data_IF_730993007972
#
_entry.id   IF_730993007972
#
_cell.length_a   1.000
_cell.length_b   1.000
_cell.length_c   1.000
_cell.angle_alpha   90.00
_cell.angle_beta   90.00
_cell.angle_gamma   90.00
#
_symmetry.space_group_name_H-M   'P 1'
#
loop_
_entity.id
_entity.type
_entity.pdbx_description
1 polymer ?
#
# COMPACT_ATOMS: atom_id res chain seq x y z
N UNK A 1 13.03 -4.46 45.12
CA UNK A 1 12.96 -4.28 46.64
C UNK A 1 13.39 -5.75 47.07
N UNK A 2 12.43 -6.72 46.27
CA UNK A 2 11.97 -8.10 46.75
C UNK A 2 13.66 -8.85 46.41
N UNK A 3 13.83 -9.06 44.87
CA UNK A 3 15.28 -9.04 45.22
C UNK A 3 16.24 -8.91 46.28
N UNK A 4 16.19 -6.98 46.97
CA UNK A 4 17.69 -7.11 47.37
C UNK A 4 16.90 -7.63 48.67
N UNK A 5 16.22 -7.51 49.30
CA UNK A 5 15.57 -8.64 50.55
C UNK A 5 16.18 -9.88 50.31
N UNK A 6 15.83 -10.68 49.31
CA UNK A 6 16.26 -12.00 49.01
C UNK A 6 17.93 -12.10 49.12
N UNK A 7 18.55 -11.24 48.65
CA UNK A 7 19.77 -11.12 48.59
C UNK A 7 20.35 -10.91 50.12
N UNK A 8 19.83 -10.23 50.53
CA UNK A 8 20.31 -9.86 52.01
C UNK A 8 19.56 -10.71 53.39
N UNK A 9 18.27 -11.60 53.10
CA UNK A 9 18.02 -12.35 54.13
C UNK A 9 18.37 -14.06 53.96
N UNK A 10 18.79 -14.05 53.13
CA UNK A 10 19.18 -15.55 52.73
C UNK A 10 17.91 -16.54 52.23
N UNK A 11 16.79 -15.91 52.28
CA UNK A 11 15.57 -16.74 52.13
C UNK A 11 15.33 -16.39 50.84
N UNK A 12 14.95 -17.71 50.09
CA UNK A 12 14.56 -18.11 48.39
C UNK A 12 12.95 -17.83 48.89
N UNK A 13 12.78 -16.14 47.76
CA UNK A 13 11.65 -16.38 48.06
C UNK A 13 11.23 -16.73 46.52
N UNK A 14 11.93 -16.62 45.41
CA UNK A 14 11.35 -17.51 44.28
C UNK A 14 11.14 -18.42 44.23
N UNK A 15 10.24 -18.76 43.61
CA UNK A 15 9.73 -20.36 42.94
C UNK A 15 10.08 -20.54 41.85
N UNK A 16 10.66 -22.01 40.93
CA UNK A 16 11.37 -22.42 40.15
C UNK A 16 10.61 -21.38 38.94
N UNK A 17 8.84 -21.19 38.82
CA UNK A 17 8.67 -20.31 37.57
C UNK A 17 9.27 -18.89 37.51
N UNK A 18 9.34 -18.30 38.53
CA UNK A 18 9.46 -16.74 39.06
C UNK A 18 11.28 -16.66 38.34
N UNK A 19 12.45 -17.71 38.91
CA UNK A 19 13.81 -17.90 37.96
C UNK A 19 13.76 -17.83 37.20
N UNK A 20 13.07 -18.82 36.54
CA UNK A 20 12.83 -19.18 34.68
C UNK A 20 12.39 -18.26 34.16
N UNK A 21 11.56 -17.58 34.45
CA UNK A 21 11.01 -16.07 33.71
C UNK A 21 12.00 -15.22 34.06
N UNK A 22 12.93 -15.04 35.11
CA UNK A 22 13.93 -13.88 35.01
C UNK A 22 14.61 -14.05 34.29
N UNK A 23 15.26 -15.56 34.53
CA UNK A 23 15.97 -15.85 33.39
C UNK A 23 15.81 -15.58 31.90
N UNK A 24 14.53 -15.52 31.01
CA UNK A 24 13.87 -15.36 30.02
C UNK A 24 14.05 -13.65 29.82
N UNK A 25 13.29 -13.35 31.12
CA UNK A 25 13.81 -11.82 30.33
C UNK A 25 14.85 -11.24 30.44
N UNK A 26 16.01 -11.57 31.00
CA UNK A 26 17.25 -11.55 30.81
C UNK A 26 18.04 -11.90 29.68
N UNK A 27 17.35 -13.03 28.73
CA UNK A 27 17.81 -13.83 28.05
C UNK A 27 17.16 -12.44 26.40
N UNK A 28 16.02 -12.24 27.05
CA UNK A 28 15.79 -11.16 26.25
C UNK A 28 16.15 -9.79 26.17
N UNK A 29 16.45 -9.62 26.86
CA UNK A 29 17.10 -8.27 27.15
C UNK A 29 18.46 -8.45 26.30
N UNK A 30 19.30 -9.20 26.33
CA UNK A 30 20.63 -9.39 25.79
C UNK A 30 20.20 -9.63 24.43
N UNK A 31 19.25 -10.25 23.91
CA UNK A 31 18.86 -10.34 22.80
C UNK A 31 18.96 -9.09 21.78
N UNK A 32 17.75 -8.20 22.67
CA UNK A 32 17.43 -7.00 22.35
C UNK A 32 18.90 -6.03 22.10
N UNK A 33 19.67 -5.96 23.12
CA UNK A 33 20.83 -5.15 23.39
C UNK A 33 21.88 -5.54 21.51
N UNK A 34 21.94 -6.88 21.59
CA UNK A 34 22.54 -7.56 20.46
C UNK A 34 21.72 -6.98 19.00
N UNK A 35 20.72 -7.16 19.31
CA UNK A 35 20.18 -6.27 18.00
C UNK A 35 20.13 -5.05 17.61
N UNK A 36 19.88 -3.89 18.60
CA UNK A 36 20.22 -2.08 18.50
C UNK A 36 21.90 -2.34 18.19
N UNK A 37 22.39 -2.67 18.67
CA UNK A 37 24.01 -2.75 18.48
C UNK A 37 24.10 -3.48 16.53
N UNK A 38 23.74 -3.91 16.10
CA UNK A 38 23.58 -4.66 15.08
C UNK A 38 22.58 -3.49 13.73
N UNK A 39 21.73 -2.96 14.33
CA UNK A 39 21.03 -1.87 14.07
C UNK A 39 21.90 -0.70 13.71
N UNK A 40 22.52 -0.31 14.81
CA UNK A 40 23.61 0.89 14.79
C UNK A 40 24.85 0.52 13.63
N UNK A 41 24.86 -0.77 13.59
CA UNK A 41 26.41 -0.79 12.35
C UNK A 41 25.56 -0.84 10.99
N UNK A 42 24.77 -1.59 11.02
CA UNK A 42 23.72 -1.19 9.78
C UNK A 42 23.36 0.43 8.96
N UNK A 43 23.22 1.01 10.14
CA UNK A 43 22.83 2.26 9.78
C UNK A 43 24.21 3.32 9.47
N UNK A 44 26.02 2.60 9.58
CA UNK A 44 26.51 3.16 9.60
C UNK A 44 26.98 3.34 11.12
N UNK A 45 27.11 3.58 12.10
CA UNK A 45 27.20 3.68 13.30
C UNK A 45 28.43 3.05 13.90
N UNK A 46 29.03 2.94 14.86
CA UNK A 46 30.36 2.74 15.34
C UNK A 46 31.41 1.40 14.89
N UNK A 47 31.53 1.86 13.48
CA UNK A 47 32.14 0.93 12.70
C UNK A 47 33.58 0.86 13.37
N UNK A 48 33.86 1.92 13.70
CA UNK A 48 35.80 1.82 13.87
C UNK A 48 35.83 0.80 15.00
N UNK A 49 35.06 0.21 15.66
CA UNK A 49 35.05 -1.01 16.99
C UNK A 49 34.99 -2.26 15.55
N UNK A 50 34.81 -2.32 14.25
CA UNK A 50 34.51 -3.51 14.09
C UNK A 50 35.95 -3.80 13.22
N UNK A 51 36.09 -5.04 12.89
CA UNK A 51 37.66 -5.43 12.04
C UNK A 51 36.93 -5.92 10.46
N UNK A 52 37.76 -5.89 9.63
CA UNK A 52 37.25 -6.19 8.40
C UNK A 52 36.31 -7.61 7.93
N UNK A 53 37.02 -8.45 8.98
CA UNK A 53 35.85 -10.07 8.56
C UNK A 53 34.18 -9.53 8.70
N UNK A 54 34.14 -8.81 10.13
CA UNK A 54 33.19 -8.11 10.40
C UNK A 54 32.21 -7.25 9.96
N UNK A 55 32.77 -6.05 9.03
CA UNK A 55 31.94 -5.12 8.03
C UNK A 55 31.61 -6.48 6.81
N UNK A 56 32.30 -7.36 6.25
CA UNK A 56 31.69 -7.84 4.87
C UNK A 56 30.10 -8.37 5.30
N UNK A 57 29.81 -8.92 6.09
CA UNK A 57 28.38 -9.06 6.05
C UNK A 57 27.25 -8.33 6.11
N UNK A 58 27.80 -6.83 6.60
CA UNK A 58 27.18 -5.48 6.98
C UNK A 58 27.09 -5.42 5.46
N UNK A 59 28.28 -5.11 4.58
CA UNK A 59 28.11 -4.50 3.43
C UNK A 59 27.09 -5.36 2.83
N UNK A 60 27.36 -6.66 2.47
CA UNK A 60 26.63 -7.75 1.72
C UNK A 60 25.07 -7.43 2.15
N UNK A 61 24.66 -7.41 2.99
CA UNK A 61 23.09 -6.98 3.62
C UNK A 61 22.72 -5.92 3.27
N UNK A 62 23.32 -4.75 3.14
CA UNK A 62 23.01 -3.16 2.60
C UNK A 62 22.93 -3.33 1.58
N UNK A 63 24.10 -3.97 0.94
CA UNK A 63 23.84 -4.36 -0.83
C UNK A 63 22.80 -5.17 -1.53
N UNK A 64 22.55 -6.49 -0.80
CA UNK A 64 21.47 -6.80 -1.26
C UNK A 64 20.18 -6.00 -0.94
N UNK A 65 19.36 -5.41 0.40
CA UNK A 65 18.94 -4.71 0.53
C UNK A 65 18.64 -3.37 -0.46
N UNK A 66 19.54 -2.92 -0.87
CA UNK A 66 19.76 -1.55 -1.35
C UNK A 66 19.11 -2.50 -3.07
N UNK A 67 19.69 -3.21 -3.75
CA UNK A 67 19.27 -4.34 -4.78
C UNK A 67 17.79 -4.27 -5.20
N UNK A 68 17.44 -4.93 -3.60
CA UNK A 68 15.66 -5.24 -3.82
C UNK A 68 15.07 -4.43 -3.55
N UNK A 69 15.06 -3.00 -3.08
CA UNK A 69 14.59 -1.85 -3.05
C UNK A 69 14.60 -1.49 -4.26
N UNK A 70 15.41 -1.21 -4.68
CA UNK A 70 15.16 -0.38 -6.28
C UNK A 70 14.65 -1.29 -7.04
N UNK A 71 14.59 -2.71 -7.18
CA UNK A 71 14.12 -3.93 -8.18
C UNK A 71 12.53 -3.72 -7.92
N UNK A 72 11.95 -3.47 -6.27
CA UNK A 72 10.88 -3.17 -6.12
C UNK A 72 9.63 -1.81 -6.92
N UNK A 73 11.32 -0.58 -6.57
CA UNK A 73 10.79 0.58 -7.20
C UNK A 73 10.70 0.41 -8.59
N UNK A 74 11.40 -0.46 -9.64
CA UNK A 74 11.46 -0.47 -10.82
C UNK A 74 10.14 -1.16 -11.53
N UNK A 75 9.77 -1.94 -10.70
CA UNK A 75 8.25 -2.78 -10.72
C UNK A 75 7.42 -1.81 -10.81
N UNK A 76 7.22 -1.06 -9.62
CA UNK A 76 5.89 -0.32 -9.09
C UNK A 76 6.34 0.80 -10.88
N UNK A 77 7.39 1.54 -11.28
CA UNK A 77 7.55 2.32 -11.89
C UNK A 77 6.68 1.70 -13.54
N UNK A 78 7.14 0.52 -13.59
CA UNK A 78 6.70 -0.03 -14.71
C UNK A 78 5.47 -0.26 -14.74
N UNK A 79 4.41 -1.00 -13.92
CA UNK A 79 3.33 -1.03 -13.36
C UNK A 79 2.77 0.33 -13.72
N UNK A 80 3.36 1.36 -13.17
CA UNK A 80 2.47 2.60 -13.16
C UNK A 80 2.20 3.57 -14.76
N UNK A 81 3.51 3.40 -15.72
CA UNK A 81 3.72 3.16 -17.01
C UNK A 81 2.98 2.51 -17.78
N UNK A 82 2.36 0.93 -17.44
CA UNK A 82 1.44 0.79 -18.09
C UNK A 82 -0.10 0.83 -18.28
N UNK A 83 -0.49 1.45 -16.66
CA UNK A 83 -1.48 2.01 -16.47
C UNK A 83 -1.80 2.79 -17.24
N UNK A 84 -0.87 3.72 -17.28
CA UNK A 84 -0.98 5.94 -17.57
C UNK A 84 -1.24 5.08 -19.57
N UNK A 85 -0.14 3.98 -20.01
CA UNK A 85 -0.85 4.08 -21.60
C UNK A 85 -2.53 3.00 -21.44
N UNK A 86 -2.81 2.47 -20.87
CA UNK A 86 -3.59 2.02 -20.82
C UNK A 86 -5.09 3.07 -20.43
N UNK A 87 -4.64 3.78 -19.57
CA UNK A 87 -5.37 4.95 -19.61
C UNK A 87 -5.54 5.91 -20.80
N UNK A 88 -4.74 6.66 -21.07
CA UNK A 88 -4.53 7.16 -22.21
C UNK A 88 -5.42 6.64 -23.37
N UNK A 89 -4.92 4.81 -24.11
CA UNK A 89 -6.03 4.07 -24.95
C UNK A 89 -7.47 4.45 -24.14
N UNK A 90 -7.66 4.16 -23.13
CA UNK A 90 -9.11 4.18 -23.00
C UNK A 90 -9.97 5.40 -23.06
N UNK A 91 -9.12 6.56 -22.91
CA UNK A 91 -9.70 8.00 -23.32
C UNK A 91 -9.42 8.12 -24.57
N UNK A 92 -8.48 8.01 -25.62
CA UNK A 92 -8.48 8.12 -26.97
C UNK A 92 -9.83 7.69 -27.56
N UNK A 93 -10.10 6.02 -26.99
CA UNK A 93 -11.21 5.64 -27.52
C UNK A 93 -12.33 6.12 -26.95
N UNK A 94 -13.07 6.69 -25.83
CA UNK A 94 -13.95 7.12 -25.46
C UNK A 94 -14.13 8.72 -26.06
N UNK A 95 -13.14 9.80 -26.27
CA UNK A 95 -13.39 10.86 -27.40
C UNK A 95 -13.56 10.36 -28.23
N UNK A 96 -13.07 9.25 -29.22
CA UNK A 96 -13.56 9.11 -30.36
C UNK A 96 -14.92 8.68 -30.44
N UNK A 97 -15.59 7.94 -29.39
CA UNK A 97 -17.22 7.43 -29.22
C UNK A 97 -17.76 8.76 -29.36
N UNK A 98 -17.89 9.57 -28.53
CA UNK A 98 -17.96 11.13 -27.84
C UNK A 98 -18.05 12.01 -29.70
N UNK A 99 -17.14 12.28 -30.40
CA UNK A 99 -16.97 12.57 -31.40
C UNK A 99 -18.02 12.45 -32.58
N UNK A 100 -17.88 10.77 -32.76
CA UNK A 100 -18.92 10.23 -33.13
C UNK A 100 -20.26 10.19 -32.91
N UNK A 101 -20.61 9.87 -31.68
CA UNK A 101 -22.22 10.28 -31.26
C UNK A 101 -22.44 11.77 -31.83
N UNK A 102 -21.32 13.42 -30.98
CA UNK A 102 -21.91 14.36 -31.55
C UNK A 102 -22.13 14.67 -33.22
N UNK A 103 -21.44 13.94 -33.90
CA UNK A 103 -21.85 14.09 -35.69
C UNK A 103 -23.06 13.18 -35.97
N UNK A 104 -23.52 12.29 -35.33
CA UNK A 104 -24.94 11.64 -35.70
C UNK A 104 -25.71 12.44 -35.00
N UNK A 105 -25.66 13.33 -33.43
CA UNK A 105 -26.94 14.11 -33.29
C UNK A 105 -26.92 15.73 -34.06
N UNK A 106 -25.63 15.87 -34.61
CA UNK A 106 -25.27 17.26 -35.60
C UNK A 106 -25.86 16.92 -37.00
N UNK A 107 -26.01 15.83 -37.32
CA UNK A 107 -26.69 15.32 -38.45
C UNK A 107 -27.76 15.09 -38.78
N UNK A 108 -28.32 14.61 -37.21
CA UNK A 108 -29.97 14.66 -37.10
C UNK A 108 -30.46 15.91 -36.79
N UNK A 109 -30.56 16.46 -36.29
CA UNK A 109 -30.43 17.80 -36.02
C UNK A 109 -30.49 18.49 -37.49
N UNK A 110 -30.07 18.57 -38.53
CA UNK A 110 -29.91 19.22 -39.73
C UNK A 110 -30.72 18.60 -40.39
N UNK A 111 -30.90 17.12 -40.79
CA UNK A 111 -31.84 16.33 -40.76
C UNK A 111 -33.37 16.77 -40.71
N UNK A 112 -33.64 17.03 -39.46
CA UNK A 112 -34.84 18.04 -39.42
C UNK A 112 -35.25 19.63 -39.76
N UNK A 113 -34.39 19.80 -40.51
CA UNK A 113 -34.35 21.51 -41.10
C UNK A 113 -34.33 20.98 -42.49
N UNK A 114 -34.98 20.03 -43.01
CA UNK A 114 -34.96 20.06 -44.56
C UNK A 114 -36.30 19.90 -45.21
N UNK A 115 -37.35 19.34 -44.05
CA UNK A 115 -38.59 18.86 -44.49
C UNK A 115 -39.33 20.21 -44.27
N UNK A 116 -39.99 21.20 -45.57
CA UNK A 116 -40.70 21.97 -45.28
C UNK A 116 -42.09 21.63 -45.02
N UNK A 117 -42.40 22.72 -44.04
CA UNK A 117 -43.60 23.13 -44.06
C UNK A 117 -45.08 22.19 -43.76
N UNK A 118 -45.74 22.72 -42.70
CA UNK A 118 -46.86 21.88 -41.96
C UNK A 118 -46.87 20.84 -41.21
N UNK A 119 -47.49 20.71 -40.28
CA UNK A 119 -48.08 19.19 -39.49
C UNK A 119 -46.94 19.55 -37.95
N UNK A 120 -47.42 19.86 -36.88
CA UNK A 120 -47.98 19.99 -35.52
C UNK A 120 -47.13 18.45 -34.89
N UNK A 121 -46.12 18.92 -34.22
CA UNK A 121 -45.80 18.50 -32.85
C UNK A 121 -46.48 17.21 -32.09
N UNK A 122 -45.74 15.95 -32.31
CA UNK A 122 -46.56 15.35 -31.71
C UNK A 122 -45.00 13.92 -31.61
N UNK A 123 -43.89 14.53 -31.06
CA UNK A 123 -43.54 13.13 -30.38
C UNK A 123 -43.02 13.34 -29.02
N UNK A 124 -43.71 12.66 -28.39
CA UNK A 124 -43.57 12.35 -26.91
C UNK A 124 -42.06 11.58 -26.40
N UNK A 125 -41.21 12.28 -25.76
CA UNK A 125 -40.39 11.90 -25.19
C UNK A 125 -40.78 10.92 -23.76
N UNK A 126 -40.55 10.00 -24.28
CA UNK A 126 -41.06 8.75 -22.72
C UNK A 126 -39.77 8.50 -22.63
N UNK A 127 -39.07 9.39 -21.64
CA UNK A 127 -37.89 9.13 -21.00
C UNK A 127 -38.51 8.07 -20.14
N UNK A 128 -38.09 6.60 -20.70
CA UNK A 128 -38.03 5.56 -19.00
C UNK A 128 -37.16 5.96 -18.02
N UNK A 129 -37.46 6.29 -16.97
CA UNK A 129 -36.61 6.54 -15.50
C UNK A 129 -36.87 5.09 -14.79
N UNK A 130 -36.22 4.26 -14.43
CA UNK A 130 -36.22 3.13 -13.89
C UNK A 130 -36.01 3.73 -12.28
N UNK A 131 -36.41 3.66 -11.48
CA UNK A 131 -35.15 4.00 -10.10
C UNK A 131 -34.70 2.42 -9.77
N UNK A 132 -33.45 2.73 -9.78
CA UNK A 132 -32.85 1.65 -8.76
C UNK A 132 -32.95 2.00 -7.72
N UNK A 133 -33.83 1.33 -6.28
CA UNK A 133 -33.32 1.33 -5.12
C UNK A 133 -32.42 0.06 -4.46
N UNK A 134 -31.41 0.81 -4.07
CA UNK A 134 -30.32 0.06 -3.51
C UNK A 134 -31.16 -0.65 -2.06
N UNK A 135 -30.92 -2.08 -1.72
CA UNK A 135 -31.33 -2.54 -0.65
C UNK A 135 -29.96 -2.26 0.62
N UNK A 136 -30.42 -1.32 1.87
CA UNK A 136 -29.73 -1.14 2.87
C UNK A 136 -30.43 -2.33 3.35
N UNK A 137 -29.12 -3.53 3.45
CA UNK A 137 -29.58 -4.33 4.55
C UNK A 137 -28.48 -4.43 5.95
N UNK A 138 -29.14 -3.74 6.96
CA UNK A 138 -28.71 -3.79 8.36
C UNK A 138 -28.01 -4.55 8.70
N UNK A 139 -26.35 -4.65 9.35
CA UNK A 139 -26.15 -5.56 10.53
C UNK A 139 -27.13 -5.58 11.58
N UNK A 140 -27.04 -6.76 11.94
CA UNK A 140 -26.61 -7.34 13.71
C UNK A 140 -26.71 -8.91 13.50
#
# INVERSE_FOLDING_TARGET
MLEKYQQHSGKKLWDAKHENLSAEIERIKRENDNLQIKLRHLKGEDLNSLNPRELIPIEEALQNGMTNVRAKQMDFLKMLKLNGKMLEEENEKLAYYLHHQELAMERNRHGCHQGGTDYASEVQMALGVQPMQPNLQLAK
#
